data_IF_038314513988
#
_entry.id   IF_038314513988
#
_cell.length_a   1.000
_cell.length_b   1.000
_cell.length_c   1.000
_cell.angle_alpha   90.00
_cell.angle_beta   90.00
_cell.angle_gamma   90.00
#
_symmetry.space_group_name_H-M   'P 1'
#
loop_
_entity.id
_entity.type
_entity.pdbx_description
1 polymer ?
#
# COMPACT_ATOMS: atom_id res chain seq x y z
N UNK A 1 -8.05 19.37 -35.63
CA UNK A 1 -7.38 18.85 -35.19
C UNK A 1 -7.73 17.78 -34.09
N UNK A 2 -8.73 16.35 -34.37
CA UNK A 2 -8.91 15.83 -33.19
C UNK A 2 -7.79 15.13 -32.39
N UNK A 3 -7.93 15.61 -30.68
CA UNK A 3 -6.81 15.54 -29.97
C UNK A 3 -6.53 13.93 -30.28
N UNK A 4 -5.65 13.33 -30.29
CA UNK A 4 -5.26 11.66 -30.38
C UNK A 4 -5.65 11.09 -28.64
N UNK A 5 -6.45 9.73 -29.29
CA UNK A 5 -6.57 9.11 -28.45
C UNK A 5 -5.90 8.45 -27.24
N UNK A 6 -4.15 9.20 -27.13
CA UNK A 6 -3.07 8.23 -26.71
C UNK A 6 -2.54 8.29 -25.43
N UNK A 7 -3.23 9.53 -24.49
CA UNK A 7 -2.67 9.79 -23.64
C UNK A 7 -3.82 9.57 -22.25
N UNK A 8 -3.46 9.25 -21.73
CA UNK A 8 -4.31 8.26 -20.10
C UNK A 8 -5.49 9.51 -19.80
N UNK A 9 -4.69 10.84 -19.54
CA UNK A 9 -5.40 12.11 -19.00
C UNK A 9 -6.27 13.05 -19.81
N UNK A 10 -6.03 12.99 -20.99
CA UNK A 10 -6.62 13.83 -22.42
C UNK A 10 -7.97 14.21 -21.86
N UNK A 11 -8.91 13.19 -21.63
CA UNK A 11 -10.25 13.08 -21.33
C UNK A 11 -10.74 14.00 -20.16
N UNK A 12 -9.72 14.25 -19.19
CA UNK A 12 -10.24 15.33 -18.27
C UNK A 12 -9.93 16.66 -18.62
N UNK A 13 -9.62 17.34 -20.01
CA UNK A 13 -10.35 18.29 -20.43
C UNK A 13 -11.50 19.03 -20.56
N UNK A 14 -12.49 18.00 -20.57
CA UNK A 14 -13.81 18.07 -20.44
C UNK A 14 -14.42 18.46 -19.31
N UNK A 15 -13.46 18.19 -18.24
CA UNK A 15 -14.40 18.97 -17.20
C UNK A 15 -14.03 20.15 -16.54
N UNK A 16 -14.77 20.58 -16.12
CA UNK A 16 -14.87 21.91 -15.82
C UNK A 16 -14.49 21.80 -14.60
N UNK A 17 -13.27 23.47 -14.52
CA UNK A 17 -12.49 23.79 -13.55
C UNK A 17 -13.32 23.76 -12.38
N UNK A 18 -14.22 23.91 -11.75
CA UNK A 18 -15.28 23.44 -10.30
C UNK A 18 -15.11 22.09 -9.95
N UNK A 19 -15.62 21.46 -11.05
CA UNK A 19 -15.93 19.74 -10.52
C UNK A 19 -13.72 19.16 -10.53
N UNK A 20 -13.12 19.82 -10.87
CA UNK A 20 -11.65 19.01 -10.67
C UNK A 20 -11.12 18.34 -9.89
N UNK A 21 -11.32 19.26 -8.89
CA UNK A 21 -10.41 18.91 -7.43
C UNK A 21 -11.23 17.93 -6.89
N UNK A 22 -12.84 18.27 -6.79
CA UNK A 22 -13.56 17.26 -6.04
C UNK A 22 -13.44 15.90 -6.88
N UNK A 23 -13.57 15.99 -8.27
CA UNK A 23 -13.34 14.33 -8.70
C UNK A 23 -11.66 13.64 -8.41
N UNK A 24 -10.93 14.36 -8.34
CA UNK A 24 -9.70 13.93 -8.09
C UNK A 24 -9.04 13.47 -6.79
N UNK A 25 -9.87 14.65 -5.79
CA UNK A 25 -9.88 13.95 -4.70
C UNK A 25 -10.67 12.09 -4.13
N UNK A 26 -11.55 12.10 -4.69
CA UNK A 26 -12.48 11.45 -4.99
C UNK A 26 -11.86 9.44 -5.22
N UNK A 27 -11.19 10.46 -6.42
CA UNK A 27 -10.03 9.12 -7.16
C UNK A 27 -9.40 8.50 -6.17
N UNK A 28 -8.71 9.55 -5.75
CA UNK A 28 -7.79 9.45 -4.45
C UNK A 28 -8.10 8.64 -3.55
N UNK A 29 -9.77 9.01 -2.81
CA UNK A 29 -10.54 8.37 -1.74
C UNK A 29 -10.62 6.90 -2.27
N UNK A 30 -10.87 6.78 -3.36
CA UNK A 30 -11.42 5.11 -4.08
C UNK A 30 -10.09 4.16 -4.03
N UNK A 31 -8.57 5.15 -4.31
CA UNK A 31 -7.36 4.44 -4.50
C UNK A 31 -6.99 4.06 -2.95
N UNK A 32 -7.25 4.58 -1.91
CA UNK A 32 -6.84 5.01 -0.70
C UNK A 32 -8.22 3.53 0.12
N UNK A 33 -8.78 3.30 -0.80
CA UNK A 33 -9.82 2.30 0.16
C UNK A 33 -11.07 3.03 0.31
N UNK A 34 -11.42 4.21 0.48
CA UNK A 34 -12.73 4.81 0.62
C UNK A 34 -13.96 4.32 -1.01
N UNK A 35 -14.81 4.85 -0.99
CA UNK A 35 -15.85 5.49 -1.85
C UNK A 35 -15.06 5.76 -3.31
N UNK A 36 -15.27 5.45 -4.66
CA UNK A 36 -15.44 6.61 -5.50
C UNK A 36 -16.30 6.97 -6.24
N UNK A 37 -15.71 8.06 -7.04
CA UNK A 37 -16.82 9.16 -7.31
C UNK A 37 -17.87 7.92 -8.14
N UNK A 38 -19.40 8.89 -7.78
CA UNK A 38 -20.41 7.93 -8.57
C UNK A 38 -20.73 8.56 -9.66
N UNK A 39 -20.94 8.47 -11.23
CA UNK A 39 -21.50 8.33 -12.23
C UNK A 39 -22.75 9.58 -12.36
N UNK A 40 -23.21 9.28 -11.56
CA UNK A 40 -24.63 10.65 -11.64
C UNK A 40 -23.75 11.77 -11.38
N UNK A 41 -23.33 11.98 -10.50
CA UNK A 41 -22.65 13.55 -10.14
C UNK A 41 -22.09 14.25 -11.45
N UNK A 42 -20.89 12.98 -12.63
CA UNK A 42 -20.49 13.36 -13.15
C UNK A 42 -21.18 13.22 -15.06
N UNK A 43 -22.08 12.80 -15.21
CA UNK A 43 -23.35 12.28 -16.14
C UNK A 43 -23.18 13.32 -17.28
N UNK A 44 -23.20 14.75 -17.25
CA UNK A 44 -23.20 16.15 -18.07
C UNK A 44 -22.20 16.09 -18.84
N UNK A 45 -20.58 15.45 -17.98
CA UNK A 45 -19.57 15.41 -18.37
C UNK A 45 -19.30 14.54 -19.76
N UNK A 46 -19.23 13.22 -19.08
CA UNK A 46 -18.77 11.78 -19.77
C UNK A 46 -20.04 10.65 -20.13
N UNK A 47 -19.97 9.69 -20.81
CA UNK A 47 -20.91 8.99 -21.24
C UNK A 47 -20.75 7.95 -19.97
N UNK A 48 -21.37 6.93 -19.89
CA UNK A 48 -21.46 5.46 -18.80
C UNK A 48 -19.63 4.88 -19.35
N UNK A 49 -19.50 5.02 -20.67
CA UNK A 49 -18.49 4.01 -21.14
C UNK A 49 -16.99 4.54 -20.82
N UNK A 50 -17.36 5.93 -21.47
CA UNK A 50 -16.48 7.13 -21.24
C UNK A 50 -16.07 6.93 -19.77
N UNK A 51 -16.25 7.16 -18.53
CA UNK A 51 -16.47 7.15 -17.14
C UNK A 51 -15.60 6.22 -16.75
N UNK A 52 -15.92 5.64 -17.25
CA UNK A 52 -14.99 3.85 -16.46
C UNK A 52 -13.60 4.04 -16.82
N UNK A 53 -13.12 4.92 -18.34
CA UNK A 53 -11.66 4.98 -18.43
C UNK A 53 -11.20 5.83 -17.73
N UNK A 54 -12.16 7.20 -17.85
CA UNK A 54 -11.78 8.35 -16.90
C UNK A 54 -10.89 7.97 -15.57
N UNK A 55 -12.11 7.01 -14.86
CA UNK A 55 -11.63 6.42 -13.49
C UNK A 55 -10.16 5.89 -13.65
N UNK A 56 -10.18 4.44 -14.63
CA UNK A 56 -9.23 3.69 -14.54
C UNK A 56 -7.75 4.86 -14.60
N UNK A 57 -8.03 5.23 -15.85
CA UNK A 57 -7.06 6.30 -16.38
C UNK A 57 -5.90 7.39 -15.42
N UNK A 58 -6.83 8.03 -14.76
CA UNK A 58 -6.40 8.85 -13.28
C UNK A 58 -6.01 8.22 -12.31
N UNK A 59 -7.23 6.76 -12.23
CA UNK A 59 -6.36 6.00 -11.02
C UNK A 59 -4.55 5.67 -11.31
N UNK A 60 -4.71 4.70 -12.13
CA UNK A 60 -3.40 4.61 -12.66
C UNK A 60 -2.50 5.58 -12.91
N UNK A 61 -2.61 6.33 -13.39
CA UNK A 61 -1.60 7.84 -13.29
C UNK A 61 -1.14 7.80 -12.01
N UNK A 62 -2.07 8.51 -10.42
CA UNK A 62 -2.18 8.05 -9.49
C UNK A 62 -0.80 7.04 -8.64
N UNK A 63 -1.36 5.64 -9.06
CA UNK A 63 -0.67 4.78 -8.54
C UNK A 63 0.55 4.88 -9.20
N UNK A 64 0.97 5.23 -10.41
CA UNK A 64 2.28 5.22 -11.25
C UNK A 64 3.18 6.21 -11.00
N UNK A 65 3.03 7.29 -10.76
CA UNK A 65 3.31 8.75 -10.07
C UNK A 65 3.85 8.41 -8.84
N UNK A 66 3.15 7.76 -7.71
CA UNK A 66 3.67 7.50 -6.21
C UNK A 66 4.45 6.35 -6.39
N UNK A 67 3.63 5.43 -7.14
CA UNK A 67 4.50 4.05 -7.22
C UNK A 67 6.08 4.02 -7.26
N UNK A 68 6.34 4.72 -9.01
CA UNK A 68 7.33 5.22 -9.27
C UNK A 68 8.33 6.23 -8.37
N UNK A 69 7.73 7.11 -7.43
CA UNK A 69 8.45 7.90 -6.92
C UNK A 69 8.59 9.07 -8.18
N UNK A 70 8.37 9.45 -9.22
CA UNK A 70 8.44 9.92 -10.35
C UNK A 70 8.62 11.71 -9.37
N UNK A 71 9.65 12.70 -10.33
CA UNK A 71 9.92 13.78 -9.81
C UNK A 71 8.49 14.34 -10.72
N UNK A 72 8.81 15.81 -9.98
CA UNK A 72 8.12 17.08 -10.44
C UNK A 72 7.82 17.10 -12.00
N UNK A 73 9.20 17.22 -12.36
CA UNK A 73 9.53 17.66 -13.75
C UNK A 73 8.57 16.21 -14.72
N UNK A 74 9.00 14.94 -14.17
CA UNK A 74 8.24 13.92 -14.82
C UNK A 74 7.14 13.77 -15.26
N UNK A 75 6.72 14.41 -13.93
CA UNK A 75 4.91 14.32 -13.48
C UNK A 75 4.47 15.83 -15.08
N UNK A 76 5.34 16.54 -14.79
CA UNK A 76 4.54 17.70 -15.50
C UNK A 76 5.17 17.39 -17.48
N UNK A 77 5.86 16.68 -17.45
CA UNK A 77 5.92 16.26 -18.83
C UNK A 77 4.68 15.20 -19.42
N UNK A 78 4.48 14.50 -18.33
CA UNK A 78 3.18 13.52 -18.69
C UNK A 78 1.73 14.59 -18.72
N UNK A 79 1.69 15.47 -18.20
CA UNK A 79 0.80 16.41 -18.42
C UNK A 79 0.87 17.44 -19.14
N UNK A 80 1.69 17.29 -19.99
CA UNK A 80 1.71 18.72 -21.02
C UNK A 80 0.45 18.53 -22.13
N UNK A 81 -0.07 17.95 -22.55
CA UNK A 81 -1.16 18.03 -22.94
C UNK A 81 -2.61 19.01 -22.34
N UNK A 82 -3.02 18.74 -20.94
CA UNK A 82 -3.39 19.13 -20.32
C UNK A 82 -3.74 20.82 -20.71
N UNK A 83 -4.44 21.43 -20.26
CA UNK A 83 -3.93 23.13 -19.78
C UNK A 83 -3.69 23.06 -18.18
N UNK A 84 -3.43 24.44 -18.24
CA UNK A 84 -2.56 24.73 -16.94
C UNK A 84 -3.46 24.66 -15.77
N UNK A 85 -4.03 24.35 -16.01
CA UNK A 85 -5.31 24.38 -14.09
C UNK A 85 -5.18 23.41 -13.92
N UNK A 86 -5.69 22.02 -15.22
CA UNK A 86 -5.90 20.31 -14.33
C UNK A 86 -4.74 20.26 -14.28
N UNK A 87 -3.79 21.05 -15.04
CA UNK A 87 -1.88 20.35 -14.57
C UNK A 87 -1.72 20.77 -13.47
N UNK A 88 -1.62 22.13 -12.75
CA UNK A 88 -1.81 22.71 -11.30
C UNK A 88 -2.44 21.93 -10.28
N UNK A 89 -3.65 21.18 -10.56
CA UNK A 89 -4.32 20.61 -9.64
C UNK A 89 -4.44 19.55 -9.34
N UNK A 90 -3.67 18.68 -10.51
CA UNK A 90 -3.11 17.49 -10.22
C UNK A 90 -1.81 17.39 -9.16
N UNK A 91 -0.99 18.27 -9.77
CA UNK A 91 0.44 18.67 -9.23
C UNK A 91 0.10 18.79 -7.99
N UNK A 92 -0.76 19.53 -7.39
CA UNK A 92 -1.42 19.63 -5.66
C UNK A 92 -2.11 18.53 -5.35
N UNK A 93 -2.74 17.94 -5.97
CA UNK A 93 -2.99 16.53 -5.38
C UNK A 93 -2.60 15.56 -5.13
N UNK A 94 -0.90 15.05 -5.82
CA UNK A 94 0.11 14.35 -5.73
C UNK A 94 0.69 15.00 -4.73
N UNK A 95 1.45 16.37 -4.58
CA UNK A 95 1.81 16.80 -3.15
C UNK A 95 1.03 16.63 -2.34
N UNK A 96 0.02 16.90 -2.27
CA UNK A 96 -0.89 16.99 -0.77
C UNK A 96 -1.16 15.45 -0.39
N UNK A 97 -1.49 14.43 -1.21
CA UNK A 97 -1.80 13.05 -0.89
C UNK A 97 -0.88 11.99 -0.99
N UNK A 98 0.79 12.29 -1.52
CA UNK A 98 1.04 11.02 -1.47
C UNK A 98 1.73 10.40 -0.88
N UNK A 99 1.73 10.62 0.48
CA UNK A 99 1.78 9.71 1.41
C UNK A 99 0.53 8.55 1.61
N UNK A 100 -0.61 8.94 1.92
CA UNK A 100 -1.44 8.22 1.48
C UNK A 100 -1.71 7.04 0.54
N UNK A 101 -1.48 7.91 -0.73
CA UNK A 101 -1.37 7.08 -1.91
C UNK A 101 -0.34 5.60 -1.58
N UNK A 102 0.88 6.37 -0.96
CA UNK A 102 2.03 5.41 -1.07
C UNK A 102 1.89 3.97 0.00
N UNK A 103 0.99 5.00 1.52
CA UNK A 103 0.57 3.65 2.09
C UNK A 103 -0.94 2.68 1.38
N UNK A 104 -1.21 2.93 0.74
CA UNK A 104 -2.38 2.59 0.02
C UNK A 104 -1.49 1.01 -0.55
N UNK A 105 -0.75 1.78 -1.81
CA UNK A 105 -0.30 1.03 -1.99
C UNK A 105 0.85 -0.66 -1.85
N UNK A 106 1.14 0.29 -0.05
CA UNK A 106 1.91 -0.68 0.19
C UNK A 106 1.25 -1.51 1.15
N UNK A 107 0.16 -1.24 1.34
CA UNK A 107 -0.91 -2.09 1.86
C UNK A 107 -1.41 -2.80 0.51
N UNK A 108 -1.56 -2.69 -0.89
CA UNK A 108 -2.14 -3.78 -1.73
C UNK A 108 -0.79 -4.43 -1.71
N UNK A 109 0.55 -4.19 -1.93
CA UNK A 109 1.57 -5.51 -1.84
C UNK A 109 1.40 -6.03 -0.45
N UNK A 110 1.36 -5.59 -0.06
CA UNK A 110 1.55 -6.60 1.74
C UNK A 110 0.30 -7.76 1.36
N UNK A 111 -1.18 -7.17 1.11
CA UNK A 111 -2.10 -8.09 0.98
C UNK A 111 -1.93 -9.07 -0.10
N UNK A 112 -0.92 -8.81 -1.03
CA UNK A 112 -0.92 -10.05 -2.17
C UNK A 112 0.23 -11.24 -1.08
N UNK A 113 1.34 -11.15 -0.05
CA UNK A 113 1.70 -11.19 0.29
C UNK A 113 0.82 -12.67 0.91
N UNK A 114 1.49 -13.64 1.07
CA UNK A 114 0.83 -14.80 1.35
C UNK A 114 0.68 -15.12 2.79
N UNK A 115 1.74 -14.44 3.65
CA UNK A 115 1.81 -14.55 4.85
C UNK A 115 1.83 -13.01 5.68
N UNK A 116 1.08 -12.81 6.73
CA UNK A 116 2.18 -11.42 7.48
C UNK A 116 1.66 -11.60 8.83
N UNK A 117 2.64 -11.32 9.58
CA UNK A 117 2.46 -11.42 11.36
C UNK A 117 1.78 -10.30 11.37
N UNK A 118 0.47 -10.19 12.24
CA UNK A 118 -0.42 -9.30 12.88
C UNK A 118 0.24 -9.04 14.78
N UNK A 119 0.07 -10.12 15.57
CA UNK A 119 0.50 -10.29 16.75
C UNK A 119 1.38 -11.14 17.33
N UNK A 120 1.94 -11.16 18.47
CA UNK A 120 2.37 -11.93 18.91
C UNK A 120 2.91 -11.63 20.40
N UNK A 121 2.36 -12.92 20.94
CA UNK A 121 2.60 -12.91 22.88
C UNK A 121 3.98 -13.72 22.85
N UNK A 122 4.68 -13.79 24.01
CA UNK A 122 5.71 -14.61 24.73
C UNK A 122 5.07 -14.84 26.43
N UNK A 123 5.92 -16.03 26.38
CA UNK A 123 6.01 -16.43 27.79
C UNK A 123 6.82 -17.44 28.37
N UNK A 124 7.96 -17.38 29.20
CA UNK A 124 9.49 -17.36 29.93
C UNK A 124 8.54 -19.10 30.84
N UNK A 125 8.56 -19.83 30.46
CA UNK A 125 8.06 -21.29 31.54
C UNK A 125 9.44 -22.10 31.77
N UNK A 126 9.34 -22.58 33.26
CA UNK A 126 10.69 -23.70 33.81
C UNK A 126 10.30 -25.03 33.36
N UNK A 127 11.19 -25.58 32.31
CA UNK A 127 10.38 -27.03 32.33
C UNK A 127 11.18 -27.92 33.31
N UNK A 128 10.56 -29.24 34.12
CA UNK A 128 11.29 -29.70 34.62
C UNK A 128 11.67 -30.98 33.93
N UNK A 129 13.24 -31.76 33.66
CA UNK A 129 13.65 -32.34 33.02
C UNK A 129 13.20 -33.93 34.04
N UNK A 130 12.53 -35.10 33.75
CA UNK A 130 12.37 -35.83 34.77
C UNK A 130 13.88 -37.36 34.70
N UNK A 131 14.81 -36.85 33.17
CA UNK A 131 15.75 -38.50 32.89
C UNK A 131 16.88 -38.05 33.37
N UNK A 132 17.51 -37.06 33.89
CA UNK A 132 18.74 -37.33 35.50
C UNK A 132 18.51 -36.50 36.44
N UNK A 133 18.73 -37.45 37.71
CA UNK A 133 18.67 -37.20 39.20
C UNK A 133 19.36 -36.07 39.40
N UNK A 134 19.69 -34.85 38.42
CA UNK A 134 19.82 -33.34 38.93
C UNK A 134 18.42 -33.04 38.13
N UNK A 135 17.55 -32.37 38.70
CA UNK A 135 16.16 -31.95 37.87
C UNK A 135 17.03 -30.56 37.42
N UNK A 136 17.18 -30.55 36.01
CA UNK A 136 17.43 -29.08 35.38
C UNK A 136 16.45 -28.63 34.88
N UNK A 137 16.17 -27.07 35.93
CA UNK A 137 15.18 -26.15 35.66
C UNK A 137 16.24 -25.52 34.51
N UNK A 138 14.82 -25.77 33.03
CA UNK A 138 15.56 -25.10 32.05
C UNK A 138 14.75 -24.08 31.83
N UNK A 139 14.77 -22.55 31.49
CA UNK A 139 13.86 -21.89 31.01
C UNK A 139 14.06 -22.10 29.65
N UNK A 140 12.53 -22.01 29.10
CA UNK A 140 12.26 -22.01 27.67
C UNK A 140 11.46 -21.17 27.96
N UNK A 141 11.39 -20.43 26.27
CA UNK A 141 10.44 -19.24 25.86
C UNK A 141 9.00 -19.90 25.06
N UNK A 142 7.96 -19.84 24.91
CA UNK A 142 6.91 -20.50 23.84
C UNK A 142 6.47 -18.91 23.29
N UNK A 143 6.90 -18.96 22.21
CA UNK A 143 6.48 -17.66 21.62
C UNK A 143 4.89 -17.93 20.70
N UNK A 144 4.02 -17.14 20.76
CA UNK A 144 2.70 -17.06 20.39
C UNK A 144 2.97 -15.96 18.70
N UNK A 145 2.51 -16.86 18.18
CA UNK A 145 2.42 -15.83 16.53
C UNK A 145 1.15 -15.31 15.83
N UNK A 146 0.23 -14.17 15.66
CA UNK A 146 -1.09 -14.44 14.82
C UNK A 146 -0.76 -13.95 13.34
N UNK A 147 -0.82 -14.74 12.41
CA UNK A 147 -0.08 -14.82 11.06
C UNK A 147 -1.77 -14.92 9.94
N UNK A 148 -1.66 -13.55 8.96
CA UNK A 148 -2.84 -13.54 8.50
C UNK A 148 -1.94 -14.19 6.94
N UNK A 149 -2.54 -15.28 6.62
CA UNK A 149 -2.97 -15.67 5.62
C UNK A 149 -3.39 -16.45 4.60
N UNK A 150 -4.04 -15.42 3.72
CA UNK A 150 -5.29 -15.41 2.67
C UNK A 150 -6.66 -14.74 3.08
N UNK A 151 -5.92 -13.78 3.80
CA UNK A 151 -6.67 -13.15 4.37
C UNK A 151 -7.58 -13.80 5.46
N UNK A 152 -7.28 -14.86 6.01
CA UNK A 152 -7.94 -15.77 8.02
C UNK A 152 -6.63 -15.46 8.67
N UNK A 153 -6.55 -15.45 10.28
CA UNK A 153 -5.26 -15.16 10.69
C UNK A 153 -5.51 -16.64 11.29
N UNK A 154 -4.06 -17.18 11.37
CA UNK A 154 -3.59 -18.66 11.73
C UNK A 154 -2.74 -18.16 13.20
N UNK A 155 -3.11 -18.92 13.87
CA UNK A 155 -2.11 -18.91 14.90
C UNK A 155 -0.86 -19.94 14.67
N UNK A 156 0.15 -19.93 15.21
CA UNK A 156 1.58 -20.99 15.25
C UNK A 156 1.68 -20.33 16.64
N UNK A 157 2.45 -21.58 17.02
CA UNK A 157 3.34 -21.64 18.44
C UNK A 157 4.80 -22.34 18.14
N UNK A 158 5.38 -21.54 19.24
CA UNK A 158 6.92 -22.22 19.05
C UNK A 158 7.38 -22.10 20.59
N UNK A 159 8.09 -23.06 20.61
CA UNK A 159 9.02 -23.22 21.94
C UNK A 159 10.16 -23.05 22.07
N UNK A 160 10.95 -22.15 22.55
CA UNK A 160 12.57 -22.21 22.24
C UNK A 160 13.40 -22.02 23.38
N UNK A 161 14.83 -22.78 23.40
CA UNK A 161 15.69 -22.53 23.99
C UNK A 161 16.20 -20.86 24.49
N UNK A 162 17.23 -20.55 25.27
CA UNK A 162 17.82 -19.26 24.77
C UNK A 162 18.64 -19.17 24.03
N UNK A 163 19.23 -20.64 23.60
CA UNK A 163 20.07 -20.57 22.22
C UNK A 163 19.32 -20.48 21.18
N UNK A 164 17.94 -20.86 20.90
CA UNK A 164 17.51 -20.86 19.64
C UNK A 164 16.52 -19.43 19.47
N UNK A 165 15.82 -18.98 20.54
CA UNK A 165 15.78 -17.68 20.64
C UNK A 165 16.91 -16.43 20.37
N UNK A 166 18.39 -16.94 20.24
CA UNK A 166 19.27 -15.88 19.99
C UNK A 166 19.68 -16.13 18.73
N UNK A 167 19.10 -17.01 18.12
CA UNK A 167 19.78 -17.21 17.16
C UNK A 167 18.46 -16.94 16.15
N UNK A 168 17.43 -16.96 16.62
CA UNK A 168 15.98 -16.11 15.58
C UNK A 168 16.15 -14.63 15.60
N UNK A 169 16.73 -13.92 16.69
CA UNK A 169 16.77 -12.44 16.81
C UNK A 169 18.03 -11.93 15.77
N UNK A 170 19.11 -13.16 16.13
CA UNK A 170 20.16 -12.63 14.87
C UNK A 170 19.53 -12.99 13.37
N UNK A 171 18.67 -14.12 13.10
CA UNK A 171 18.42 -14.29 11.83
C UNK A 171 17.30 -12.85 11.67
N UNK A 172 16.53 -12.88 12.50
CA UNK A 172 15.56 -11.37 11.94
C UNK A 172 16.17 -9.67 11.92
N UNK A 173 17.60 -9.59 12.73
CA UNK A 173 18.26 -8.53 12.42
C UNK A 173 19.23 -8.43 11.51
N UNK A 174 19.60 -9.45 10.72
CA UNK A 174 20.33 -9.98 9.62
C UNK A 174 19.35 -9.12 8.35
N UNK A 175 18.22 -9.85 8.51
CA UNK A 175 17.02 -9.59 7.37
C UNK A 175 16.63 -7.94 7.54
N UNK A 176 16.37 -7.49 8.53
CA UNK A 176 16.03 -6.03 8.66
C UNK A 176 17.42 -5.26 7.84
N UNK A 177 18.44 -5.48 8.49
CA UNK A 177 19.91 -4.96 7.60
C UNK A 177 19.86 -4.91 5.94
N UNK A 178 19.30 -5.98 5.64
CA UNK A 178 19.01 -5.94 4.00
C UNK A 178 17.75 -5.22 3.67
N UNK A 179 16.71 -5.25 4.32
CA UNK A 179 15.84 -4.47 4.18
C UNK A 179 16.28 -2.77 4.14
N UNK A 180 16.91 -2.19 5.58
CA UNK A 180 17.60 -0.83 5.38
C UNK A 180 18.25 -0.49 4.02
N UNK A 181 18.95 -1.49 3.65
CA UNK A 181 20.28 -1.36 2.84
C UNK A 181 19.05 -1.04 1.26
N UNK A 182 18.01 -1.86 0.92
CA UNK A 182 17.23 -1.74 -0.31
C UNK A 182 15.85 -0.42 -0.27
N UNK A 183 15.97 0.37 1.11
CA UNK A 183 15.64 1.57 1.28
C UNK A 183 16.40 3.02 0.93
#
# INVERSE_FOLDING_TARGET
MEPEEGTLLWRLQKLPAELGPQLLHKIIDGICGRAYPVYQDYHTVWESEEWMHVLEDIAKFFKAVVGKNLSDEEIFQQLNQLNSFHQETIMKCVKSRKDEIKQALSREIVAISSAQLQDFDWQVKLALSSDKIAALRMPLLSLHLDVKENGEVKPYSIEMSREELQNLIHSLEAANKVVLQLK
#
